data_IF_488108641660
#
_entry.id   IF_488108641660
#
_cell.length_a   1.000
_cell.length_b   1.000
_cell.length_c   1.000
_cell.angle_alpha   90.00
_cell.angle_beta   90.00
_cell.angle_gamma   90.00
#
_symmetry.space_group_name_H-M   'P 1'
#
loop_
_entity.id
_entity.type
_entity.pdbx_description
1 polymer ?
#
# COMPACT_ATOMS: atom_id res chain seq x y z
N UNK A 1 -10.84 5.61 23.53
CA UNK A 1 -9.96 4.50 22.44
C UNK A 1 -9.39 3.87 23.22
N UNK A 2 -9.95 2.16 23.13
CA UNK A 2 -9.53 1.26 24.27
C UNK A 2 -8.02 0.57 23.68
N UNK A 3 -7.07 -0.14 25.01
CA UNK A 3 -5.75 -0.17 23.93
C UNK A 3 -5.20 -1.20 23.25
N UNK A 4 -6.32 -2.42 23.24
CA UNK A 4 -6.27 -3.26 22.22
C UNK A 4 -6.61 -2.25 21.30
N UNK A 5 -7.26 -1.64 20.77
CA UNK A 5 -7.56 -0.87 19.48
C UNK A 5 -6.99 -0.38 18.66
N UNK A 6 -5.85 0.42 19.55
CA UNK A 6 -4.32 0.98 19.15
C UNK A 6 -3.59 -0.16 18.95
N UNK A 7 -3.29 -1.11 19.33
CA UNK A 7 -2.20 -2.44 19.33
C UNK A 7 -2.60 -2.68 17.34
N UNK A 8 -4.05 -3.32 17.73
CA UNK A 8 -4.47 -3.56 16.40
C UNK A 8 -4.35 -2.68 15.17
N UNK A 9 -4.33 -1.53 15.32
CA UNK A 9 -3.53 -0.49 14.37
C UNK A 9 -2.70 -0.55 13.80
N UNK A 10 -1.64 -0.49 15.10
CA UNK A 10 -0.61 -0.79 14.72
C UNK A 10 -0.06 -1.82 14.51
N UNK A 11 -0.44 -3.17 14.45
CA UNK A 11 0.06 -4.20 13.64
C UNK A 11 -0.59 -3.83 12.02
N UNK A 12 -1.65 -3.66 11.60
CA UNK A 12 -1.91 -3.25 10.51
C UNK A 12 -0.99 -2.01 10.11
N UNK A 13 -1.10 -1.32 10.25
CA UNK A 13 -0.15 -0.75 9.90
C UNK A 13 1.68 -0.70 9.58
N UNK A 14 1.80 -2.00 10.28
CA UNK A 14 3.36 -2.11 10.62
C UNK A 14 3.40 -3.44 9.64
N UNK A 15 2.59 -4.14 9.49
CA UNK A 15 2.04 -4.93 8.45
C UNK A 15 2.14 -4.32 7.04
N UNK A 16 1.62 -3.03 6.56
CA UNK A 16 1.36 -2.29 5.73
C UNK A 16 2.96 -2.05 4.87
N UNK A 17 3.49 -1.59 6.70
CA UNK A 17 4.98 -1.07 6.22
C UNK A 17 5.97 -1.97 6.14
N UNK A 18 5.47 -3.19 6.24
CA UNK A 18 6.67 -4.37 5.85
C UNK A 18 6.47 -4.77 4.34
N UNK A 19 4.72 -4.75 4.12
CA UNK A 19 4.63 -5.07 2.63
C UNK A 19 4.92 -3.87 1.63
N UNK A 20 4.68 -2.60 1.92
CA UNK A 20 5.39 -1.64 1.04
C UNK A 20 6.22 -0.96 0.91
N UNK A 21 6.85 -1.11 2.62
CA UNK A 21 8.18 -0.35 3.07
C UNK A 21 9.54 -1.50 2.87
N UNK A 22 9.48 -2.76 2.29
CA UNK A 22 10.60 -3.41 2.16
C UNK A 22 10.60 -3.41 0.14
N UNK A 23 9.65 -3.42 -0.55
CA UNK A 23 9.64 -3.37 -1.44
C UNK A 23 10.82 -2.30 -2.24
N UNK A 24 10.94 -1.27 -1.52
CA UNK A 24 11.89 -0.40 -2.03
C UNK A 24 13.11 -0.81 -1.71
N UNK A 25 13.49 -0.90 -0.81
CA UNK A 25 15.01 -1.61 -0.27
C UNK A 25 15.32 -2.52 -1.13
N UNK A 26 14.30 -4.07 -1.40
CA UNK A 26 14.91 -4.97 -2.24
C UNK A 26 15.02 -4.66 -3.80
N UNK A 27 14.21 -3.82 -4.15
CA UNK A 27 14.35 -2.96 -5.75
C UNK A 27 15.55 -2.63 -6.08
N UNK A 28 16.05 -1.86 -5.00
CA UNK A 28 17.30 -1.13 -4.75
C UNK A 28 18.49 -2.23 -4.61
N UNK A 29 18.76 -3.04 -3.96
CA UNK A 29 18.94 -4.29 -3.53
C UNK A 29 19.76 -5.19 -4.97
N UNK A 30 18.33 -5.40 -5.49
CA UNK A 30 18.14 -6.38 -6.63
C UNK A 30 18.73 -6.08 -7.76
N UNK A 31 18.40 -4.15 -8.31
CA UNK A 31 19.16 -3.45 -9.16
C UNK A 31 20.71 -3.43 -8.81
N UNK A 32 21.10 -3.33 -7.94
CA UNK A 32 22.79 -3.10 -7.60
C UNK A 32 23.49 -4.97 -7.76
N UNK A 33 22.39 -5.77 -7.06
CA UNK A 33 23.37 -6.66 -7.52
C UNK A 33 23.26 -8.05 -8.27
N UNK A 34 22.67 -7.37 -8.83
CA UNK A 34 22.22 -7.89 -10.86
C UNK A 34 23.69 -7.42 -11.49
N UNK A 35 24.65 -8.33 -11.90
CA UNK A 35 25.84 -8.08 -12.57
C UNK A 35 25.26 -7.76 -13.88
N UNK A 36 25.64 -6.74 -14.62
CA UNK A 36 25.40 -6.53 -15.98
C UNK A 36 25.82 -6.97 -17.26
N UNK A 37 25.67 -8.57 -17.26
CA UNK A 37 26.18 -9.30 -17.94
C UNK A 37 25.12 -9.52 -19.09
N UNK A 38 25.48 -9.85 -20.67
CA UNK A 38 24.74 -8.76 -22.00
C UNK A 38 23.33 -10.09 -21.55
N UNK A 39 23.67 -11.33 -21.06
CA UNK A 39 22.98 -12.67 -21.37
C UNK A 39 21.64 -12.14 -20.69
N UNK A 40 22.00 -11.78 -19.18
CA UNK A 40 21.01 -11.40 -17.98
C UNK A 40 20.04 -10.51 -18.86
N UNK A 41 20.22 -8.98 -19.69
CA UNK A 41 19.01 -8.63 -19.79
C UNK A 41 17.49 -8.77 -19.59
N UNK A 42 17.58 -10.10 -20.14
CA UNK A 42 16.14 -10.83 -19.11
C UNK A 42 15.68 -10.21 -17.84
N UNK A 43 16.27 -10.84 -17.63
CA UNK A 43 16.05 -10.92 -16.32
C UNK A 43 15.98 -9.67 -15.71
N UNK A 44 16.54 -8.34 -16.36
CA UNK A 44 16.70 -6.63 -15.99
C UNK A 44 15.40 -6.47 -16.50
N UNK A 45 14.79 -6.59 -17.47
CA UNK A 45 13.44 -6.05 -17.86
C UNK A 45 12.20 -6.74 -17.45
N UNK A 46 12.34 -7.90 -17.27
CA UNK A 46 11.47 -8.87 -15.97
C UNK A 46 11.56 -8.02 -14.02
N UNK A 47 12.50 -8.10 -13.75
CA UNK A 47 12.84 -7.21 -12.56
C UNK A 47 12.31 -5.86 -12.69
N UNK A 48 12.27 -5.07 -13.80
CA UNK A 48 12.02 -3.63 -14.07
C UNK A 48 10.24 -3.79 -13.97
N UNK A 49 9.40 -5.13 -14.73
CA UNK A 49 8.04 -5.35 -15.06
C UNK A 49 7.36 -5.05 -13.35
N UNK A 50 8.53 -6.33 -12.77
CA UNK A 50 7.57 -6.68 -11.50
C UNK A 50 7.89 -5.53 -10.42
N UNK A 51 9.15 -4.55 -10.43
CA UNK A 51 9.10 -3.53 -9.77
C UNK A 51 7.80 -2.69 -10.27
N UNK A 52 7.37 -2.30 -11.32
CA UNK A 52 6.60 -1.30 -11.75
C UNK A 52 4.94 -2.02 -11.35
N UNK A 53 5.12 -3.19 -11.58
CA UNK A 53 4.05 -4.12 -11.15
C UNK A 53 3.57 -3.94 -9.40
N UNK A 54 4.97 -4.36 -9.11
CA UNK A 54 4.24 -3.92 -7.19
C UNK A 54 3.89 -2.44 -6.78
N UNK A 55 4.68 -1.51 -8.01
CA UNK A 55 4.16 0.09 -7.45
C UNK A 55 3.22 0.61 -7.64
N UNK A 56 2.18 0.22 -9.12
CA UNK A 56 1.08 0.05 -9.56
C UNK A 56 0.14 -0.84 -8.42
N UNK A 57 0.42 -1.87 -7.94
CA UNK A 57 -0.59 -2.51 -6.75
C UNK A 57 -0.65 -1.66 -5.72
N UNK A 58 0.74 -1.08 -5.24
CA UNK A 58 0.75 -0.29 -4.00
C UNK A 58 -0.34 1.03 -4.43
N UNK A 59 -0.58 1.77 -5.62
CA UNK A 59 -1.18 2.96 -5.89
C UNK A 59 -2.99 2.57 -5.75
N UNK A 60 -2.90 0.95 -6.04
CA UNK A 60 -4.20 0.65 -5.98
C UNK A 60 -4.73 0.67 -4.87
N UNK A 61 -4.35 0.02 -4.17
CA UNK A 61 -4.55 -0.50 -2.73
C UNK A 61 -4.50 0.75 -2.22
N UNK A 62 -3.33 2.15 -2.50
CA UNK A 62 -3.83 3.08 -1.42
C UNK A 62 -5.21 4.01 -2.05
N UNK A 63 -5.33 3.75 -3.18
CA UNK A 63 -6.41 4.55 -3.92
C UNK A 63 -7.56 4.08 -3.52
N UNK A 64 -8.24 2.26 -3.09
CA UNK A 64 -9.13 1.85 -2.85
C UNK A 64 -9.48 1.86 -1.49
N UNK A 65 -8.40 2.35 -0.69
CA UNK A 65 -8.10 2.11 0.75
C UNK A 65 -8.88 3.93 1.06
N UNK A 66 -8.29 5.49 0.57
CA UNK A 66 -8.65 6.17 0.48
C UNK A 66 -10.44 6.30 -0.10
N UNK A 67 -10.84 5.90 -0.97
CA UNK A 67 -12.41 5.83 -1.55
C UNK A 67 -12.98 4.90 -0.38
N UNK A 68 -12.29 3.97 0.63
CA UNK A 68 -13.32 3.55 1.27
C UNK A 68 -13.53 4.40 2.10
N UNK A 69 -12.65 4.95 2.83
CA UNK A 69 -12.38 6.22 3.96
C UNK A 69 -13.56 7.23 3.68
N UNK A 70 -13.45 7.49 2.42
CA UNK A 70 -14.29 8.94 2.26
C UNK A 70 -16.12 8.30 2.00
N UNK A 71 -16.12 7.30 1.63
CA UNK A 71 -17.69 6.56 1.33
C UNK A 71 -18.39 6.42 3.13
N UNK A 72 -17.43 6.23 3.93
CA UNK A 72 -17.32 5.80 5.41
C UNK A 72 -17.79 7.31 6.23
N UNK A 73 -17.03 8.25 6.06
CA UNK A 73 -17.45 9.61 6.09
C UNK A 73 -18.82 10.05 5.69
N UNK A 74 -18.84 9.82 4.40
CA UNK A 74 -20.21 10.58 3.39
C UNK A 74 -20.93 9.67 4.36
N UNK A 75 -21.25 8.33 4.55
CA UNK A 75 -22.24 7.99 5.58
C UNK A 75 -22.31 8.37 6.86
N UNK A 76 -21.58 8.75 7.55
CA UNK A 76 -21.83 9.71 8.88
C UNK A 76 -22.52 10.48 8.52
N UNK A 77 -21.77 11.07 7.79
CA UNK A 77 -22.90 12.65 7.68
C UNK A 77 -23.91 12.61 7.33
N UNK A 78 -24.27 12.09 6.23
CA UNK A 78 -25.74 11.78 5.82
C UNK A 78 -26.68 11.65 7.26
N UNK A 79 -26.10 10.36 8.31
CA UNK A 79 -26.74 9.66 9.50
C UNK A 79 -27.16 11.30 10.39
N UNK A 80 -25.77 12.14 10.63
CA UNK A 80 -25.76 13.01 11.63
C UNK A 80 -26.40 14.33 11.50
N UNK A 81 -26.79 14.42 9.80
CA UNK A 81 -28.03 15.54 9.13
C UNK A 81 -29.33 15.06 9.78
N UNK A 82 -29.20 13.83 8.95
CA UNK A 82 -30.69 12.74 9.55
C UNK A 82 -31.19 13.17 11.07
N UNK A 83 -30.12 12.98 11.95
CA UNK A 83 -30.30 13.33 13.24
C UNK A 83 -30.84 14.41 13.86
N UNK A 84 -30.21 15.07 12.90
CA UNK A 84 -30.43 16.95 13.66
C UNK A 84 -32.13 17.78 12.94
N UNK A 85 -32.19 16.45 11.96
CA UNK A 85 -33.80 16.88 11.79
C UNK A 85 -34.96 16.79 12.40
N UNK A 86 -34.31 15.28 12.69
CA UNK A 86 -35.67 14.65 13.36
C UNK A 86 -36.34 15.09 14.96
#
# INVERSE_FOLDING_TARGET
MTPWTVFTRYLVFQGMTFVFGIVGPIFLATFFTVARDPSMKWMYYIGLLITAADILVALGLTQNWVRAERALLETSEKQRRQRQVS
#
